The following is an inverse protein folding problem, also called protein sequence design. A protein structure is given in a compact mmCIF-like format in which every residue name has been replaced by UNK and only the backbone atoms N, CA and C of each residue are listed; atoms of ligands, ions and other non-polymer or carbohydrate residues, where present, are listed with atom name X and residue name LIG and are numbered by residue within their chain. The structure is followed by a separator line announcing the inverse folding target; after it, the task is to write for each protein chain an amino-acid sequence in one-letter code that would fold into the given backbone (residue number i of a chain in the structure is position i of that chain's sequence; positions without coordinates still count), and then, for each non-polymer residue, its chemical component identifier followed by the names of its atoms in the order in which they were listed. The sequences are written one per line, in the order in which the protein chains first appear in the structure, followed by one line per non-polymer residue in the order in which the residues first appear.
data_IF_255077399026
#
_entry.id   IF_255077399026
#
_cell.length_a   1.000
_cell.length_b   1.000
_cell.length_c   1.000
_cell.angle_alpha   90.00
_cell.angle_beta   90.00
_cell.angle_gamma   90.00
#
_symmetry.space_group_name_H-M   'P 1'
#
loop_
_entity.id
_entity.type
_entity.pdbx_description
1 polymer ?
#
# COMPACT_ATOMS: atom_id res chain seq x y z
N UNK A 1 -1.10 -9.67 17.53
CA UNK A 1 -1.23 -9.16 16.11
C UNK A 1 -1.15 -10.62 15.04
N UNK A 2 -2.62 -10.59 14.71
CA UNK A 2 -2.91 -11.88 13.62
C UNK A 2 -2.33 -12.04 12.37
N UNK A 3 -2.20 -12.41 10.86
CA UNK A 3 -1.66 -12.62 9.73
C UNK A 3 -3.40 -12.70 9.18
N UNK A 4 -3.56 -11.73 8.52
CA UNK A 4 -4.93 -11.41 7.60
C UNK A 4 -4.91 -11.82 6.32
N UNK A 5 -4.17 -11.21 6.03
CA UNK A 5 -3.67 -11.69 4.38
C UNK A 5 -2.26 -11.83 3.68
N UNK A 6 -2.03 -12.86 3.09
CA UNK A 6 -0.52 -13.12 2.46
C UNK A 6 -0.54 -13.55 0.97
N UNK A 7 0.36 -12.82 -0.15
CA UNK A 7 0.04 -13.14 -1.50
C UNK A 7 1.02 -12.67 -2.04
N UNK A 8 1.89 -13.72 -2.03
CA UNK A 8 3.18 -13.58 -3.37
C UNK A 8 2.93 -13.90 -5.06
N UNK A 9 2.38 -13.84 -5.35
CA UNK A 9 1.36 -13.67 -6.97
C UNK A 9 2.39 -14.98 -7.95
N UNK A 10 3.20 -15.76 -6.94
CA UNK A 10 3.99 -16.99 -7.93
C UNK A 10 3.31 -17.78 -8.42
N UNK A 11 1.73 -18.02 -7.87
CA UNK A 11 0.86 -19.14 -8.56
C UNK A 11 -0.11 -18.59 -9.54
N UNK A 12 0.30 -17.15 -9.80
CA UNK A 12 -0.89 -16.35 -10.36
C UNK A 12 -0.68 -16.34 -11.97
N UNK A 13 -1.40 -17.40 -12.80
CA UNK A 13 -0.77 -17.12 -14.60
C UNK A 13 -1.79 -16.25 -15.38
N UNK A 14 -3.18 -15.89 -14.30
CA UNK A 14 -3.94 -14.86 -15.11
C UNK A 14 -4.60 -13.84 -14.14
N UNK A 15 -5.95 -12.89 -14.86
CA UNK A 15 -6.46 -12.46 -13.72
C UNK A 15 -7.82 -13.04 -13.36
N UNK A 16 -7.92 -14.40 -13.85
CA UNK A 16 -9.01 -15.28 -13.26
C UNK A 16 -8.92 -16.03 -11.95
N UNK A 17 -7.23 -16.17 -11.66
CA UNK A 17 -6.65 -16.77 -10.51
C UNK A 17 -6.68 -15.81 -9.31
N UNK A 18 -6.42 -14.40 -10.06
CA UNK A 18 -6.49 -13.09 -8.91
C UNK A 18 -7.83 -13.24 -7.95
N UNK A 19 -9.06 -13.97 -8.56
CA UNK A 19 -10.40 -13.28 -8.04
C UNK A 19 -10.41 -14.36 -6.74
N UNK A 20 -10.56 -15.17 -6.80
CA UNK A 20 -10.56 -16.41 -5.66
C UNK A 20 -9.91 -15.55 -4.14
N UNK A 21 -8.78 -14.49 -3.98
CA UNK A 21 -8.55 -13.84 -3.12
C UNK A 21 -8.41 -12.38 -3.03
N UNK A 22 -8.65 -11.26 -4.27
CA UNK A 22 -8.68 -10.21 -4.73
C UNK A 22 -9.64 -10.09 -5.37
N UNK A 23 -10.33 -8.79 -4.58
CA UNK A 23 -11.67 -7.73 -5.03
C UNK A 23 -10.96 -7.10 -6.43
N UNK A 24 -11.77 -7.61 -7.55
CA UNK A 24 -11.68 -6.56 -8.58
C UNK A 24 -12.35 -5.45 -8.66
N UNK A 25 -11.78 -4.35 -8.79
CA UNK A 25 -12.53 -2.99 -8.77
C UNK A 25 -12.66 -1.79 -9.91
N UNK A 26 -12.21 -3.12 -10.95
CA UNK A 26 -12.03 -2.48 -12.78
C UNK A 26 -10.91 -2.63 -13.31
N UNK A 27 -11.48 -3.03 -14.32
CA UNK A 27 -10.57 -3.74 -15.25
C UNK A 27 -8.96 -3.26 -15.06
N UNK A 28 -8.28 -4.65 -14.16
CA UNK A 28 -7.33 -4.41 -14.22
C UNK A 28 -6.34 -5.45 -15.63
N UNK A 29 -5.43 -4.32 -16.26
CA UNK A 29 -4.76 -5.03 -17.55
C UNK A 29 -3.48 -5.61 -16.41
N UNK A 30 -3.78 -6.89 -16.03
CA UNK A 30 -3.17 -7.78 -15.02
C UNK A 30 -2.17 -8.63 -16.48
N UNK A 31 -0.90 -8.38 -16.41
CA UNK A 31 0.60 -8.47 -16.75
C UNK A 31 1.10 -9.26 -15.72
N UNK A 32 1.04 -10.68 -15.63
CA UNK A 32 2.34 -10.99 -14.65
C UNK A 32 3.72 -10.62 -15.63
N UNK A 33 4.49 -10.24 -14.55
CA UNK A 33 5.71 -9.44 -14.81
C UNK A 33 7.06 -10.33 -13.75
N UNK A 34 8.18 -10.16 -13.86
CA UNK A 34 8.97 -10.44 -13.22
C UNK A 34 9.09 -9.90 -12.09
N UNK A 35 8.69 -10.91 -10.88
CA UNK A 35 8.54 -10.57 -9.73
C UNK A 35 9.90 -10.11 -9.06
N UNK A 36 10.07 -9.46 -7.79
CA UNK A 36 11.17 -9.24 -6.92
C UNK A 36 12.10 -10.46 -7.11
N UNK A 37 11.99 -11.34 -7.05
CA UNK A 37 12.34 -12.64 -7.07
C UNK A 37 13.10 -13.59 -8.53
N UNK A 38 12.54 -12.64 -9.42
CA UNK A 38 12.81 -13.15 -10.87
C UNK A 38 11.98 -14.36 -11.37
N UNK A 39 11.15 -14.45 -10.98
CA UNK A 39 10.03 -15.21 -11.66
C UNK A 39 9.04 -14.73 -12.51
N UNK A 40 8.85 -15.31 -13.30
CA UNK A 40 8.30 -14.91 -14.72
C UNK A 40 6.66 -14.16 -14.26
N UNK A 41 6.45 -14.53 -13.65
CA UNK A 41 5.19 -14.21 -12.50
C UNK A 41 4.91 -14.01 -11.75
N UNK A 42 5.84 -12.95 -11.01
CA UNK A 42 5.48 -13.43 -9.55
C UNK A 42 5.48 -11.49 -9.23
N UNK A 43 4.60 -10.98 -10.27
CA UNK A 43 4.23 -9.53 -9.65
C UNK A 43 3.08 -9.29 -10.79
N UNK A 44 2.02 -8.09 -9.82
CA UNK A 44 1.18 -7.56 -10.63
C UNK A 44 1.43 -6.58 -10.98
N UNK A 45 1.69 -5.88 -12.19
CA UNK A 45 1.35 -4.31 -12.63
C UNK A 45 0.11 -3.88 -12.77
N UNK A 46 -0.13 -2.69 -12.21
CA UNK A 46 -1.24 -1.99 -12.31
C UNK A 46 -1.04 -1.17 -13.65
N UNK A 47 -1.57 -0.84 -14.94
CA UNK A 47 -1.61 -0.19 -15.79
C UNK A 47 -2.30 1.30 -15.76
N UNK A 48 -3.32 1.74 -15.20
CA UNK A 48 -3.88 2.44 -14.47
C UNK A 48 -3.68 3.15 -13.07
N UNK A 49 -4.20 4.18 -12.63
CA UNK A 49 -4.25 4.92 -11.64
C UNK A 49 -6.07 4.84 -11.08
N UNK A 50 -6.77 4.03 -12.06
CA UNK A 50 -7.99 4.49 -12.23
C UNK A 50 -8.80 2.73 -11.12
N UNK A 51 -8.06 2.04 -11.64
CA UNK A 51 -8.35 0.42 -10.76
C UNK A 51 -7.29 0.26 -9.57
N UNK A 52 -7.84 -0.79 -8.71
CA UNK A 52 -7.46 -0.90 -7.61
C UNK A 52 -7.68 -2.08 -7.36
N UNK A 53 -6.64 -2.69 -6.32
CA UNK A 53 -6.63 -4.53 -6.12
C UNK A 53 -6.80 -4.41 -4.68
N UNK A 54 -8.09 -4.70 -3.69
CA UNK A 54 -8.85 -4.50 -2.83
C UNK A 54 -8.60 -6.19 -1.74
N UNK A 55 -7.39 -6.03 -1.34
CA UNK A 55 -7.63 -7.32 0.04
C UNK A 55 -8.61 -7.48 0.73
N UNK A 56 -9.20 -8.59 0.63
CA UNK A 56 -10.40 -8.88 1.42
C UNK A 56 -9.24 -8.90 2.96
N UNK A 57 -9.50 -7.87 3.60
CA UNK A 57 -9.55 -7.23 5.22
C UNK A 57 -10.73 -6.96 5.94
N UNK A 58 -10.87 -7.93 7.02
CA UNK A 58 -12.05 -7.31 8.06
C UNK A 58 -12.12 -6.04 8.33
N UNK A 59 -13.47 -5.54 8.84
CA UNK A 59 -13.13 -3.97 9.34
C UNK A 59 -12.58 -3.72 10.17
N UNK A 60 -11.74 -2.36 9.51
CA UNK A 60 -10.43 -1.90 9.76
C UNK A 60 -11.39 -1.29 11.56
N UNK A 61 -11.37 -1.56 12.20
CA UNK A 61 -11.78 -0.66 13.59
C UNK A 61 -11.18 0.73 14.36
N UNK A 62 -12.17 1.29 15.06
CA UNK A 62 -11.48 2.51 15.41
C UNK A 62 -10.12 2.85 16.71
N UNK A 63 -9.68 1.33 16.74
CA UNK A 63 -7.93 0.97 17.48
C UNK A 63 -7.38 0.30 17.64
N UNK A 64 -7.60 -0.13 15.50
CA UNK A 64 -6.92 -1.51 15.29
C UNK A 64 -5.48 -0.64 15.12
N UNK A 65 -4.85 -1.58 15.04
CA UNK A 65 -3.22 -1.54 14.54
C UNK A 65 -2.97 -2.42 13.61
N UNK A 66 -3.17 -1.63 12.01
CA UNK A 66 -2.89 -2.44 10.71
C UNK A 66 -1.30 -2.22 10.46
N UNK A 67 -0.69 -3.23 9.97
CA UNK A 67 0.38 -3.62 9.33
C UNK A 67 0.55 -4.17 8.14
N UNK A 68 0.74 -3.70 6.93
CA UNK A 68 1.13 -3.99 5.60
C UNK A 68 2.25 -3.95 5.06
N UNK A 69 2.77 -4.57 4.28
CA UNK A 69 4.45 -4.89 4.17
C UNK A 69 4.67 -5.65 2.62
N UNK A 70 4.47 -5.10 1.50
CA UNK A 70 4.64 -5.07 0.12
C UNK A 70 6.03 -4.99 -0.64
N UNK A 71 5.99 -5.45 -1.42
CA UNK A 71 7.24 -5.32 -2.83
C UNK A 71 6.80 -4.57 -3.66
N UNK A 72 7.21 -3.05 -3.86
CA UNK A 72 6.59 -2.16 -4.86
C UNK A 72 7.67 -2.12 -5.99
N UNK A 73 7.64 -1.56 -7.28
CA UNK A 73 8.81 -1.62 -7.98
C UNK A 73 8.09 0.26 -9.24
N UNK A 74 8.31 1.23 -8.30
CA UNK A 74 7.56 2.19 -9.40
C UNK A 74 7.91 2.31 -10.85
N UNK A 75 7.17 2.64 -11.50
CA UNK A 75 7.72 2.88 -13.27
C UNK A 75 9.36 4.38 -13.13
N UNK A 76 9.79 3.87 -14.36
CA UNK A 76 11.08 4.63 -14.27
C UNK A 76 10.69 5.88 -14.36
N UNK A 77 9.55 6.49 -15.13
CA UNK A 77 8.83 8.16 -15.11
C UNK A 77 8.60 8.35 -13.82
N UNK A 78 8.53 7.91 -12.83
CA UNK A 78 8.26 8.36 -11.72
C UNK A 78 7.49 9.45 -11.72
N UNK A 79 5.43 9.45 -11.78
CA UNK A 79 5.03 10.38 -11.21
C UNK A 79 4.17 10.25 -9.92
N UNK A 80 3.30 11.22 -9.81
CA UNK A 80 2.46 11.24 -8.44
C UNK A 80 1.25 9.99 -8.65
N UNK A 81 1.38 8.93 -7.42
CA UNK A 81 0.68 7.52 -7.73
C UNK A 81 0.23 7.33 -6.14
N UNK A 82 -0.88 7.09 -6.50
CA UNK A 82 -1.58 5.94 -5.06
C UNK A 82 -1.23 5.27 -4.76
N UNK A 83 -0.27 4.39 -3.96
CA UNK A 83 0.42 3.11 -3.90
C UNK A 83 -0.54 2.10 -3.20
N UNK A 84 -1.25 2.72 -2.06
CA UNK A 84 -2.46 1.75 -1.37
C UNK A 84 -3.40 3.27 -0.49
N UNK A 85 -4.40 2.69 -0.38
CA UNK A 85 -5.55 3.04 0.61
C UNK A 85 -5.70 2.30 1.57
N UNK A 86 -6.14 2.30 3.09
CA UNK A 86 -7.00 1.87 3.87
C UNK A 86 -8.20 2.50 4.18
N UNK A 87 -9.42 1.43 3.57
CA UNK A 87 -10.82 1.64 3.79
C UNK A 87 -11.50 1.37 4.71
N UNK A 88 -12.51 1.86 5.51
CA UNK A 88 -13.47 1.29 6.47
C UNK A 88 -14.84 1.52 5.34
N UNK A 89 -15.51 0.44 5.36
CA UNK A 89 -16.77 0.37 4.30
C UNK A 89 -16.66 1.26 3.48
N UNK A 90 -17.10 2.31 2.96
CA UNK A 90 -16.69 3.43 1.04
C UNK A 90 -15.75 4.18 2.00
N UNK A 91 -15.00 4.54 3.54
CA UNK A 91 -14.74 5.94 3.29
C UNK A 91 -12.89 5.35 3.29
N UNK A 92 -12.31 6.39 2.35
CA UNK A 92 -10.66 6.05 2.42
C UNK A 92 -9.92 6.75 3.56
N UNK A 93 -9.49 5.83 4.89
CA UNK A 93 -8.91 6.83 6.27
C UNK A 93 -7.83 6.76 6.20
N UNK A 94 -6.72 6.34 4.86
CA UNK A 94 -5.32 6.66 4.99
C UNK A 94 -4.92 6.32 3.73
N UNK A 95 -4.63 7.22 2.88
CA UNK A 95 -4.10 6.82 1.83
C UNK A 95 -2.47 6.98 1.91
N UNK A 96 -1.49 6.06 0.96
CA UNK A 96 -0.51 6.56 0.65
C UNK A 96 -0.10 6.84 -0.30
N UNK A 97 0.62 8.07 -0.62
CA UNK A 97 0.64 8.83 -2.48
C UNK A 97 2.76 8.53 -2.26
N UNK A 98 2.83 7.96 -3.42
CA UNK A 98 4.29 8.71 -3.82
C UNK A 98 4.42 9.67 -4.40
N UNK A 99 5.59 10.58 -3.76
CA UNK A 99 5.65 11.67 -5.06
C UNK A 99 6.66 12.08 -5.84
N UNK A 100 6.30 12.30 -6.43
CA UNK A 100 7.53 12.98 -7.86
C UNK A 100 9.27 12.70 -7.54
N UNK A 101 9.53 13.31 -6.63
CA UNK A 101 10.66 13.02 -5.88
C UNK A 101 11.23 11.64 -5.59
N UNK A 102 10.08 10.79 -5.21
CA UNK A 102 9.84 8.95 -5.04
C UNK A 102 9.93 8.68 -3.33
N UNK A 103 9.54 9.86 -2.79
CA UNK A 103 8.86 9.98 -1.03
C UNK A 103 7.70 9.70 -1.13
N UNK A 104 7.29 8.86 -0.28
CA UNK A 104 5.99 8.35 0.28
C UNK A 104 5.30 8.75 1.04
N UNK A 105 4.08 9.54 1.27
CA UNK A 105 3.18 10.14 2.10
C UNK A 105 1.84 9.70 2.83
N UNK A 106 1.83 9.56 3.83
CA UNK A 106 0.74 9.03 4.63
C UNK A 106 -0.60 10.06 4.59
N UNK A 107 -1.14 10.00 4.06
CA UNK A 107 -2.59 11.48 3.60
C UNK A 107 -3.83 10.83 4.30
N UNK A 108 -4.28 11.70 5.37
CA UNK A 108 -5.88 11.59 5.45
C UNK A 108 -6.39 12.41 5.25
N UNK A 109 -7.51 12.49 4.26
CA UNK A 109 -8.16 13.59 3.43
C UNK A 109 -7.24 14.31 2.60
N UNK A 110 -7.14 15.21 3.05
CA UNK A 110 -5.50 16.11 2.56
C UNK A 110 -4.58 16.43 2.98
N UNK A 111 -4.89 16.06 4.43
CA UNK A 111 -3.68 16.61 5.03
C UNK A 111 -2.36 15.37 5.18
N UNK A 112 -1.50 15.74 5.37
CA UNK A 112 -0.03 14.81 4.48
C UNK A 112 0.47 14.52 6.35
N UNK A 113 0.10 13.31 6.88
CA UNK A 113 0.33 13.14 8.54
C UNK A 113 1.65 12.31 8.59
N UNK A 114 2.14 11.70 7.80
CA UNK A 114 3.63 11.34 7.63
C UNK A 114 3.98 11.10 6.40
N UNK A 115 5.85 11.47 6.29
CA UNK A 115 6.41 10.99 5.24
C UNK A 115 7.47 10.20 5.40
N UNK A 116 8.14 10.00 4.30
CA UNK A 116 9.22 8.69 4.35
C UNK A 116 10.58 9.61 3.88
N UNK A 117 11.80 9.76 4.20
CA UNK A 117 12.75 10.40 4.17
C UNK A 117 13.93 10.01 2.51
N UNK A 118 13.17 8.35 3.23
CA UNK A 118 14.12 7.32 1.67
C UNK A 118 13.21 7.85 0.51
N UNK A 119 14.08 7.60 -0.72
CA UNK A 119 13.54 7.66 -2.09
C UNK A 119 13.30 6.61 -2.46
N UNK A 120 12.22 6.19 -3.01
CA UNK A 120 11.81 5.17 -4.07
C UNK A 120 12.59 5.63 -5.18
N UNK A 121 12.86 4.44 -6.21
CA UNK A 121 13.80 4.92 -7.25
C UNK A 121 12.66 4.46 -8.54
N UNK A 122 12.77 5.00 -9.58
CA UNK A 122 12.21 3.96 -10.52
C UNK A 122 12.52 2.59 -11.21
N UNK A 123 11.75 1.56 -11.71
CA UNK A 123 12.38 0.53 -12.11
C UNK A 123 12.94 -0.65 -10.74
N UNK A 124 13.34 0.38 -9.13
CA UNK A 124 13.83 -0.64 -9.12
C UNK A 124 13.06 -1.16 -7.54
N UNK A 125 13.18 -2.63 -7.36
CA UNK A 125 12.48 -3.02 -6.62
C UNK A 125 12.71 -3.01 -5.01
N UNK A 126 11.45 -2.62 -4.40
CA UNK A 126 11.92 -2.32 -2.86
C UNK A 126 10.94 -2.75 -1.60
N UNK A 127 11.30 -3.07 -0.47
CA UNK A 127 10.00 -3.41 0.31
C UNK A 127 9.90 -2.46 1.33
N UNK A 128 8.20 -2.11 1.19
CA UNK A 128 7.81 -0.83 2.34
C UNK A 128 6.64 -1.55 2.89
N UNK A 129 6.81 -1.52 4.01
CA UNK A 129 5.73 -1.63 5.59
C UNK A 129 5.69 -0.37 5.93
N UNK A 130 3.97 -0.19 6.19
CA UNK A 130 3.42 0.45 6.70
C UNK A 130 2.47 0.13 7.55
N UNK A 131 3.13 0.54 9.47
CA UNK A 131 2.00 0.29 10.31
C UNK A 131 1.42 1.51 10.85
N UNK A 132 0.09 1.34 10.79
CA UNK A 132 -1.18 2.69 11.46
C UNK A 132 -1.61 2.05 12.52
N UNK A 133 -1.51 3.08 13.23
CA UNK A 133 -2.74 2.56 14.51
C UNK A 133 -3.52 3.64 14.09
N UNK A 134 -4.97 3.05 13.74
CA UNK A 134 -6.19 4.03 13.59
C UNK A 134 -6.79 4.35 14.82
N UNK A 135 -6.69 5.78 15.39
CA UNK A 135 -7.34 6.04 16.99
C UNK A 135 -7.77 7.88 16.47
N UNK A 136 -8.69 8.31 17.18
CA UNK A 136 -9.07 9.75 16.97
C UNK A 136 -8.21 10.60 17.32
N UNK A 137 -7.29 10.07 18.08
CA UNK A 137 -6.86 11.35 19.37
C UNK A 137 -5.21 10.56 19.23
N UNK A 138 -4.89 9.37 19.40
CA UNK A 138 -3.51 8.96 19.36
C UNK A 138 -3.30 8.03 18.45
N UNK A 139 -3.46 8.69 17.01
CA UNK A 139 -2.97 7.78 15.93
C UNK A 139 -1.61 7.96 15.18
N UNK A 140 -1.42 6.45 15.14
CA UNK A 140 0.56 6.93 14.48
C UNK A 140 0.49 6.24 13.04
N UNK A 141 1.43 6.56 12.58
CA UNK A 141 2.10 6.16 11.22
C UNK A 141 3.43 6.27 11.32
N UNK A 142 3.78 4.56 11.83
CA UNK A 142 5.27 4.13 11.19
C UNK A 142 5.85 3.49 9.80
N UNK A 143 6.77 3.71 9.37
CA UNK A 143 7.57 3.25 7.91
C UNK A 143 8.42 2.35 8.48
N UNK A 144 8.88 1.23 7.50
CA UNK A 144 9.66 0.71 6.90
C UNK A 144 10.03 0.85 5.68
N UNK A 145 11.35 0.78 4.85
CA UNK A 145 11.69 0.86 3.49
C UNK A 145 12.71 -0.52 3.60
N UNK A 146 12.65 -1.82 2.95
CA UNK A 146 13.69 -2.46 3.50
C UNK A 146 14.08 -3.12 4.71
N UNK A 147 13.00 -2.91 5.75
CA UNK A 147 13.34 -3.32 6.88
C UNK A 147 13.84 -2.31 7.98
N UNK A 148 14.58 -1.10 7.40
CA UNK A 148 14.70 0.09 8.24
C UNK A 148 13.45 1.12 8.26
N UNK A 149 13.54 1.34 9.62
CA UNK A 149 12.81 2.45 9.80
C UNK A 149 13.18 3.75 9.54
N UNK A 150 12.10 4.48 8.41
CA UNK A 150 12.12 5.14 7.57
C UNK A 150 11.45 6.65 7.80
N UNK A 151 11.60 7.06 9.65
CA UNK A 151 10.57 8.19 10.25
C UNK A 151 9.30 7.34 10.59
N UNK A 152 8.43 8.28 11.19
CA UNK A 152 7.46 7.39 11.62
C UNK A 152 6.82 9.06 12.24
N UNK A 153 5.38 9.27 12.50
CA UNK A 153 5.02 10.13 13.19
C UNK A 153 3.69 9.88 14.42
N UNK A 154 4.27 10.59 15.48
CA UNK A 154 3.39 9.76 17.00
C UNK A 154 2.67 11.35 17.29
N UNK A 155 1.23 10.96 17.72
CA UNK A 155 0.41 11.82 17.94
C UNK A 155 -0.09 13.37 17.07
N UNK A 156 -0.03 12.92 15.65
CA UNK A 156 -1.73 13.63 14.81
C UNK A 156 -2.64 13.15 15.41
N UNK A 157 -3.42 14.38 15.39
CA UNK A 157 -4.84 14.18 16.36
C UNK A 157 -6.08 13.37 15.50
N UNK A 158 -5.90 12.86 14.41
CA UNK A 158 -6.62 12.10 13.50
C UNK A 158 -6.08 11.36 12.48
N UNK A 159 -5.86 9.77 12.64
CA UNK A 159 -5.99 8.87 11.94
C UNK A 159 -7.56 8.01 12.01
N UNK A 160 -8.30 9.10 11.89
CA UNK A 160 -9.60 7.95 12.13
C UNK A 160 -10.97 9.36 11.77
N UNK A 161 -11.75 9.52 10.71
CA UNK A 161 -12.94 9.83 10.80
C UNK A 161 -13.91 9.16 10.17
N UNK A 162 -14.51 9.23 11.68
CA UNK A 162 -15.94 8.76 12.05
C UNK A 162 -16.43 9.18 13.46
#
# INVERSE_FOLDING_TARGET
MTLTFIESFNGISDELHLYPKWINNGGLIFLSVAGRFGESNGAVRMLTNTYHLLAPSGNIGTTDKCIVGFAYKPDIGMDETRVMAFWDGGVEMLKVVMNTDGTLDAVVDTTVVSSTTEKMKGGVWRYIEIKVLFHASAGTVDWQIDGVSDGGDTGKDTIYLG
#
